data_IF_239838504847
#
_entry.id   IF_239838504847
#
_cell.length_a   1.000
_cell.length_b   1.000
_cell.length_c   1.000
_cell.angle_alpha   90.00
_cell.angle_beta   90.00
_cell.angle_gamma   90.00
#
_symmetry.space_group_name_H-M   'P 1'
#
loop_
_entity.id
_entity.type
_entity.pdbx_description
1 polymer ?
#
# COMPACT_ATOMS: atom_id res chain seq x y z
N UNK A 1 19.89 -25.01 -12.12
CA UNK A 1 19.32 -24.85 -13.70
C UNK A 1 18.25 -23.65 -13.55
N UNK A 2 17.41 -23.81 -12.78
CA UNK A 2 16.37 -22.78 -12.88
C UNK A 2 16.45 -21.30 -12.22
N UNK A 3 17.03 -20.94 -11.17
CA UNK A 3 17.58 -20.04 -10.68
C UNK A 3 18.26 -18.81 -12.31
N UNK A 4 18.41 -19.11 -12.90
CA UNK A 4 19.10 -18.56 -13.98
C UNK A 4 18.45 -18.14 -15.72
N UNK A 5 17.26 -18.46 -15.07
CA UNK A 5 15.89 -17.77 -16.23
C UNK A 5 15.42 -16.63 -16.24
N UNK A 6 15.34 -16.69 -14.26
CA UNK A 6 14.21 -15.11 -13.97
C UNK A 6 15.13 -13.94 -14.03
N UNK A 7 16.78 -14.35 -14.31
CA UNK A 7 17.43 -12.67 -15.03
C UNK A 7 17.51 -12.35 -16.20
N UNK A 8 16.00 -12.79 -17.25
CA UNK A 8 16.69 -12.19 -18.67
C UNK A 8 15.34 -11.61 -18.90
N UNK A 9 14.89 -10.95 -17.50
CA UNK A 9 13.80 -9.75 -18.24
C UNK A 9 13.72 -8.67 -16.73
N UNK A 10 15.01 -8.02 -16.60
CA UNK A 10 15.13 -6.65 -16.26
C UNK A 10 13.91 -5.89 -17.46
N UNK A 11 12.40 -5.82 -17.41
CA UNK A 11 11.72 -5.55 -17.86
C UNK A 11 11.80 -3.92 -17.11
N UNK A 12 12.08 -2.59 -17.56
CA UNK A 12 12.13 -1.88 -16.85
C UNK A 12 10.50 -2.30 -16.13
N UNK A 13 10.83 -1.77 -14.74
CA UNK A 13 9.48 -2.29 -14.18
C UNK A 13 8.68 -0.44 -13.81
N UNK A 14 7.77 -0.64 -14.36
CA UNK A 14 6.75 0.84 -14.69
C UNK A 14 5.55 0.14 -13.83
N UNK A 15 5.49 1.40 -12.69
CA UNK A 15 4.58 0.98 -11.45
C UNK A 15 3.17 1.71 -12.46
N UNK A 16 3.19 2.60 -13.03
CA UNK A 16 2.32 2.90 -13.80
C UNK A 16 1.44 2.07 -14.68
N UNK A 17 2.35 1.10 -15.05
CA UNK A 17 1.99 -0.41 -16.07
C UNK A 17 1.68 -1.47 -14.88
N UNK A 18 1.83 -1.58 -13.83
CA UNK A 18 1.44 -2.74 -12.69
C UNK A 18 0.44 -2.05 -12.33
N UNK A 19 0.69 -1.10 -11.88
CA UNK A 19 -1.05 -0.41 -11.14
C UNK A 19 -1.88 -0.39 -11.94
N UNK A 20 -1.89 0.09 -13.02
CA UNK A 20 -2.54 -0.11 -14.38
C UNK A 20 -3.04 -1.95 -14.43
N UNK A 21 -2.54 -2.66 -14.34
CA UNK A 21 -3.15 -3.98 -14.39
C UNK A 21 -3.25 -4.70 -12.72
N UNK A 22 -2.94 -4.27 -12.37
CA UNK A 22 -4.05 -4.14 -10.67
C UNK A 22 -5.49 -3.67 -10.44
N UNK A 23 -5.52 -2.38 -11.20
CA UNK A 23 -7.21 -2.02 -11.34
C UNK A 23 -7.80 -2.94 -12.22
N UNK A 24 -7.53 -3.24 -12.95
CA UNK A 24 -7.40 -4.45 -14.28
C UNK A 24 -7.93 -5.66 -13.76
N UNK A 25 -7.35 -5.99 -13.06
CA UNK A 25 -7.38 -7.63 -12.06
C UNK A 25 -8.51 -7.51 -11.17
N UNK A 26 -8.31 -6.15 -10.12
CA UNK A 26 -9.47 -6.26 -9.44
C UNK A 26 -10.84 -5.88 -9.70
N UNK A 27 -11.22 -5.20 -10.93
CA UNK A 27 -12.19 -5.37 -11.61
C UNK A 27 -12.56 -6.84 -12.18
N UNK A 28 -11.47 -7.78 -12.43
CA UNK A 28 -11.74 -8.51 -13.07
C UNK A 28 -12.51 -9.89 -12.22
N UNK A 29 -12.05 -9.79 -11.00
CA UNK A 29 -11.65 -10.50 -9.88
C UNK A 29 -13.67 -10.28 -9.42
N UNK A 30 -13.72 -9.12 -10.02
CA UNK A 30 -15.26 -8.70 -9.28
C UNK A 30 -15.35 -8.19 -7.86
N UNK A 31 -14.08 -7.43 -7.51
CA UNK A 31 -13.72 -6.60 -6.37
C UNK A 31 -14.46 -5.09 -6.58
N UNK A 32 -14.97 -4.73 -5.34
CA UNK A 32 -14.85 -2.90 -5.75
C UNK A 32 -14.02 -2.13 -5.47
N UNK A 33 -13.79 -1.34 -6.73
CA UNK A 33 -12.38 -0.32 -7.35
C UNK A 33 -13.02 0.66 -7.57
N UNK A 34 -12.10 2.04 -7.15
CA UNK A 34 -12.18 3.26 -7.11
C UNK A 34 -12.44 3.46 -8.50
N UNK A 35 -12.96 4.54 -8.81
CA UNK A 35 -12.97 5.21 -9.95
C UNK A 35 -11.63 6.20 -10.11
N UNK A 36 -10.40 5.62 -10.68
CA UNK A 36 -9.02 6.13 -11.42
C UNK A 36 -9.33 6.77 -12.76
N UNK A 37 -8.69 7.41 -12.03
CA UNK A 37 -8.43 9.23 -13.38
C UNK A 37 -6.56 9.54 -12.68
N UNK A 38 -6.01 8.72 -13.68
CA UNK A 38 -4.56 9.60 -13.56
C UNK A 38 -4.48 10.64 -14.11
N UNK A 39 -3.19 11.67 -13.39
CA UNK A 39 -2.83 12.98 -13.70
C UNK A 39 -1.45 12.80 -13.88
N UNK A 40 -1.19 13.88 -14.69
CA UNK A 40 0.40 14.59 -14.81
C UNK A 40 1.11 15.09 -13.59
N UNK A 41 0.25 15.90 -13.08
CA UNK A 41 0.29 17.02 -11.53
C UNK A 41 1.04 16.26 -10.81
N UNK A 42 1.94 16.96 -9.90
CA UNK A 42 2.34 16.12 -8.38
C UNK A 42 1.96 16.42 -7.78
N UNK A 43 1.23 15.90 -6.44
CA UNK A 43 0.50 16.24 -5.52
C UNK A 43 1.66 16.37 -4.30
N UNK A 44 2.59 15.57 -3.59
CA UNK A 44 3.07 16.21 -2.61
C UNK A 44 4.32 16.86 -2.90
N UNK A 45 4.34 17.80 -3.55
CA UNK A 45 4.95 19.23 -3.57
C UNK A 45 3.98 20.63 -2.94
N UNK A 46 4.85 21.13 -2.72
CA UNK A 46 4.51 22.92 -2.56
C UNK A 46 3.34 22.14 -1.21
N UNK A 47 2.63 23.25 -1.08
CA UNK A 47 1.84 23.64 -0.22
C UNK A 47 0.58 22.09 -0.06
N UNK A 48 0.50 21.53 -0.74
CA UNK A 48 -0.52 20.41 -0.67
C UNK A 48 0.38 19.29 0.05
N UNK A 49 1.60 19.35 -0.56
CA UNK A 49 2.73 18.72 -0.28
C UNK A 49 2.71 18.68 1.15
N UNK A 50 3.12 19.79 1.74
CA UNK A 50 3.22 20.39 3.19
C UNK A 50 2.57 20.38 4.08
N UNK A 51 0.90 20.41 3.41
CA UNK A 51 -0.65 19.93 4.46
C UNK A 51 -0.40 18.13 4.83
N UNK A 52 -0.04 17.75 3.73
CA UNK A 52 0.14 16.40 4.04
C UNK A 52 1.24 15.46 4.79
N UNK A 53 2.38 16.58 4.98
CA UNK A 53 2.93 16.23 5.57
C UNK A 53 2.66 16.43 7.15
N UNK A 54 2.44 17.79 7.90
CA UNK A 54 1.55 17.78 8.80
C UNK A 54 0.46 16.62 9.43
N UNK A 55 -0.18 16.45 8.32
CA UNK A 55 -1.28 15.27 8.52
C UNK A 55 -0.58 13.85 8.83
N UNK A 56 0.87 13.72 8.56
CA UNK A 56 1.15 12.72 8.86
C UNK A 56 2.27 12.55 10.23
N UNK A 57 2.65 13.57 10.18
CA UNK A 57 3.41 14.08 11.16
C UNK A 57 1.97 13.96 12.87
N UNK A 58 0.79 14.57 12.61
CA UNK A 58 -0.14 14.54 13.89
C UNK A 58 -0.41 12.83 13.67
N UNK A 59 -0.22 12.13 12.72
CA UNK A 59 -1.05 10.55 12.92
C UNK A 59 0.25 9.54 13.53
N UNK A 60 1.22 10.11 13.10
CA UNK A 60 2.72 9.76 13.39
C UNK A 60 2.92 9.44 15.32
N UNK A 61 2.29 10.96 15.96
CA UNK A 61 2.43 11.21 17.11
C UNK A 61 1.55 10.57 17.95
N UNK A 62 0.21 9.68 17.72
CA UNK A 62 -0.34 9.09 18.44
C UNK A 62 -0.04 7.94 18.44
N UNK A 63 0.77 7.58 17.86
CA UNK A 63 1.19 5.51 17.69
C UNK A 63 2.62 5.59 18.19
N UNK A 64 3.10 4.57 18.65
CA UNK A 64 4.96 4.06 18.80
C UNK A 64 5.00 3.10 17.71
N UNK A 65 6.31 2.76 17.13
CA UNK A 65 6.73 2.37 15.94
C UNK A 65 5.87 0.84 16.12
N UNK A 66 5.87 0.28 17.56
CA UNK A 66 5.27 -0.88 17.92
C UNK A 66 3.92 -1.20 17.09
N UNK A 67 2.83 -0.02 17.61
CA UNK A 67 1.76 0.04 17.33
C UNK A 67 1.41 0.00 15.90
N UNK A 68 2.27 0.83 14.82
CA UNK A 68 2.03 0.53 13.65
C UNK A 68 3.01 -0.81 12.86
N UNK A 69 3.95 -1.52 13.26
CA UNK A 69 4.41 -2.26 12.60
C UNK A 69 3.12 -3.74 12.89
N UNK A 70 3.38 -4.28 11.28
CA UNK A 70 1.94 -5.05 11.01
C UNK A 70 0.79 -4.41 10.70
N UNK A 71 0.68 -3.72 10.94
CA UNK A 71 -0.74 -3.00 10.97
C UNK A 71 -0.96 -2.31 9.41
N UNK A 72 -0.12 -2.54 8.90
CA UNK A 72 -0.30 -1.49 7.45
C UNK A 72 -1.63 -1.26 7.08
N UNK A 73 -2.53 -2.45 7.07
CA UNK A 73 -4.25 -2.63 6.20
C UNK A 73 -4.80 -1.25 7.25
N UNK A 74 -4.95 -1.66 8.36
CA UNK A 74 -6.05 -0.29 9.31
C UNK A 74 -5.07 0.62 9.63
N UNK A 75 -4.13 0.96 9.30
CA UNK A 75 -3.02 2.14 9.54
C UNK A 75 -3.30 3.17 7.83
N UNK A 76 -3.00 2.46 6.99
CA UNK A 76 -2.96 3.19 5.77
C UNK A 76 -4.23 3.59 5.45
N UNK A 77 -5.36 2.98 6.22
CA UNK A 77 -6.79 2.80 6.13
C UNK A 77 -7.14 4.48 6.43
N UNK A 78 -6.99 4.02 7.88
CA UNK A 78 -7.49 5.60 8.89
C UNK A 78 -6.80 6.66 8.08
N UNK A 79 -5.41 6.97 7.62
CA UNK A 79 -4.72 7.84 7.12
C UNK A 79 -5.52 8.39 6.13
N UNK A 80 -5.93 7.61 5.08
CA UNK A 80 -6.45 8.20 3.59
C UNK A 80 -7.62 9.22 3.72
N UNK A 81 -8.64 9.34 4.12
CA UNK A 81 -9.79 10.20 4.32
C UNK A 81 -8.43 11.42 4.64
N UNK A 82 -7.86 11.66 6.00
CA UNK A 82 -7.23 12.66 6.42
C UNK A 82 -5.96 13.44 4.88
N UNK A 83 -5.64 12.44 4.61
CA UNK A 83 -4.35 12.81 3.66
C UNK A 83 -5.15 13.37 2.25
N UNK A 84 -6.11 12.58 1.85
CA UNK A 84 -7.13 13.11 0.52
C UNK A 84 -7.48 14.22 0.81
N UNK A 85 -8.31 15.08 1.81
CA UNK A 85 -8.50 16.20 2.13
C UNK A 85 -7.09 17.22 2.12
N UNK A 86 -6.51 16.79 2.79
CA UNK A 86 -5.01 17.50 2.97
C UNK A 86 -4.30 17.72 1.27
N UNK A 87 -4.48 16.63 0.30
CA UNK A 87 -4.01 16.92 -0.90
C UNK A 87 -4.82 17.16 -1.81
N UNK A 88 -6.32 17.51 -1.45
CA UNK A 88 -7.46 17.90 -2.64
C UNK A 88 -7.52 16.89 -3.51
N UNK A 89 -7.23 15.55 -3.48
CA UNK A 89 -7.38 14.56 -4.31
C UNK A 89 -7.53 13.19 -3.51
N UNK A 90 -8.24 12.18 -4.58
CA UNK A 90 -8.48 10.60 -4.64
C UNK A 90 -7.04 10.02 -3.89
N UNK A 91 -6.56 9.82 -3.19
CA UNK A 91 -5.98 8.47 -3.49
C UNK A 91 -7.05 6.98 -3.61
N UNK A 92 -5.88 6.20 -3.77
CA UNK A 92 -5.84 4.63 -4.31
C UNK A 92 -5.35 3.68 -3.51
N UNK A 93 -6.07 3.03 -2.46
CA UNK A 93 -5.81 2.70 -1.73
C UNK A 93 -5.18 1.02 -2.64
N UNK A 94 -3.87 1.11 -2.29
CA UNK A 94 -2.94 -0.29 -2.61
C UNK A 94 -2.62 -1.06 -2.11
N UNK A 95 -2.61 -2.61 -2.87
CA UNK A 95 -2.05 -3.64 -2.16
C UNK A 95 -1.25 -4.24 -3.33
N UNK A 96 -0.02 -4.53 -2.57
CA UNK A 96 0.86 -5.88 -2.91
C UNK A 96 2.30 -6.03 -2.46
N UNK A 97 3.22 -5.47 -2.97
CA UNK A 97 4.34 -6.36 -2.26
C UNK A 97 5.84 -5.03 -2.68
N UNK A 98 6.75 -5.11 -2.16
CA UNK A 98 8.18 -4.36 -2.33
C UNK A 98 9.32 -5.25 -2.42
N UNK A 99 9.99 -5.38 -3.47
CA UNK A 99 11.03 -5.52 -3.31
C UNK A 99 11.90 -4.45 -3.16
N UNK A 100 12.18 -4.60 -1.56
CA UNK A 100 13.23 -4.24 -0.99
C UNK A 100 14.58 -5.14 -0.65
N UNK A 101 15.78 -4.40 -1.20
CA UNK A 101 17.23 -4.68 -1.43
C UNK A 101 17.12 -5.84 -2.21
N UNK A 102 16.36 -6.33 -3.55
CA UNK A 102 16.33 -6.96 -4.84
C UNK A 102 15.60 -8.25 -4.10
N UNK A 103 14.60 -8.26 -2.77
CA UNK A 103 13.61 -9.69 -2.37
C UNK A 103 12.71 -8.91 -2.22
N UNK A 104 11.88 -9.86 -2.07
CA UNK A 104 10.15 -9.60 -2.11
C UNK A 104 9.90 -9.86 -0.61
N UNK A 105 9.36 -8.62 -0.17
CA UNK A 105 8.58 -8.45 1.11
C UNK A 105 7.17 -8.45 1.04
N UNK A 106 6.70 -8.94 1.96
CA UNK A 106 5.10 -9.13 1.92
C UNK A 106 4.83 -9.72 0.49
N UNK A 107 4.95 -10.41 -0.08
CA UNK A 107 4.47 -11.24 -1.07
C UNK A 107 3.82 -12.44 -0.83
N UNK A 108 2.46 -12.33 -1.62
CA UNK A 108 1.84 -13.64 -1.47
C UNK A 108 1.55 -13.47 -3.24
N UNK A 109 1.37 -14.78 -3.94
CA UNK A 109 1.34 -14.83 -5.63
C UNK A 109 -0.21 -14.52 -6.07
N UNK A 110 -0.30 -14.42 -7.30
CA UNK A 110 -1.90 -13.52 -7.46
C UNK A 110 -2.92 -14.88 -7.27
N UNK A 111 -2.31 -16.29 -7.79
CA UNK A 111 -3.30 -17.28 -7.74
C UNK A 111 -3.66 -17.67 -5.94
N UNK A 112 -3.23 -17.64 -4.92
CA UNK A 112 -2.83 -17.73 -3.46
C UNK A 112 -4.38 -16.81 -2.91
N UNK A 113 -3.70 -15.01 -3.48
CA UNK A 113 -4.63 -14.09 -3.65
C UNK A 113 -6.24 -14.24 -4.27
N UNK A 114 -6.36 -14.57 -5.13
CA UNK A 114 -7.57 -15.02 -5.90
C UNK A 114 -8.43 -16.09 -5.67
N UNK A 115 -7.31 -17.66 -4.60
CA UNK A 115 -8.15 -18.89 -4.12
C UNK A 115 -8.54 -18.06 -2.72
N UNK A 116 -8.18 -16.99 -2.21
CA UNK A 116 -8.42 -16.64 -0.52
C UNK A 116 -9.94 -15.72 -0.68
N UNK A 117 -10.52 -15.28 -1.95
CA UNK A 117 -11.09 -14.64 -1.96
C UNK A 117 -12.86 -15.65 -1.79
N UNK A 118 -12.29 -17.31 -2.09
CA UNK A 118 -13.54 -18.62 -1.92
C UNK A 118 -13.53 -18.70 -0.17
N UNK A 119 -13.10 -18.11 0.71
CA UNK A 119 -13.55 -18.25 1.81
C UNK A 119 -13.22 -16.88 3.09
N UNK A 120 -13.88 -16.27 3.82
CA UNK A 120 -13.94 -15.02 4.51
C UNK A 120 -12.80 -15.14 5.32
N UNK A 121 -12.63 -16.52 6.27
CA UNK A 121 -11.49 -16.64 7.02
C UNK A 121 -10.09 -16.64 6.41
N UNK A 122 -9.64 -16.81 5.36
CA UNK A 122 -8.32 -16.36 4.91
C UNK A 122 -7.60 -15.47 5.40
N UNK A 123 -8.31 -14.51 5.79
CA UNK A 123 -7.00 -13.51 6.63
C UNK A 123 -7.38 -13.32 7.83
N UNK A 124 -7.50 -14.35 8.32
CA UNK A 124 -7.47 -14.51 9.81
C UNK A 124 -5.53 -15.11 10.11
N UNK A 125 -5.17 -13.67 10.18
CA UNK A 125 -3.88 -14.35 10.20
C UNK A 125 -2.75 -13.58 9.68
N UNK A 126 -1.40 -14.05 9.54
CA UNK A 126 -0.61 -13.70 9.27
C UNK A 126 -0.70 -13.18 7.50
N UNK A 127 -1.06 -12.44 7.01
CA UNK A 127 -1.10 -12.60 5.13
C UNK A 127 0.53 -11.51 5.15
N UNK A 128 1.05 -12.55 4.01
CA UNK A 128 2.17 -11.68 3.29
C UNK A 128 1.68 -10.33 2.29
N UNK A 129 0.96 -9.32 2.14
CA UNK A 129 0.53 -8.51 1.24
C UNK A 129 0.82 -7.31 2.53
N UNK A 130 1.05 -6.24 1.53
CA UNK A 130 1.03 -4.57 2.31
C UNK A 130 0.14 -3.98 1.95
N UNK A 131 0.15 -2.99 2.42
CA UNK A 131 -1.10 -1.66 1.92
C UNK A 131 0.13 -0.57 1.78
N UNK A 132 -0.56 0.66 1.17
CA UNK A 132 0.08 1.63 0.95
C UNK A 132 -1.09 2.99 -0.05
N UNK A 133 -0.32 4.01 0.02
CA UNK A 133 -1.68 5.12 -0.78
C UNK A 133 -0.71 5.41 -2.02
N UNK A 134 -1.70 5.38 -3.51
CA UNK A 134 -0.73 5.65 -4.40
C UNK A 134 -2.03 7.08 -5.53
N UNK A 135 -1.01 8.24 -5.18
CA UNK A 135 -1.61 9.30 -6.18
C UNK A 135 -2.00 9.12 -7.76
N UNK A 136 -2.98 10.30 -8.03
CA UNK A 136 -3.01 10.05 -8.93
C UNK A 136 -2.25 10.17 -10.18
N UNK A 137 -0.66 10.99 -9.45
CA UNK A 137 0.41 10.87 -10.64
C UNK A 137 1.43 9.69 -10.35
N UNK A 138 0.54 8.40 -9.88
CA UNK A 138 1.82 7.17 -9.15
C UNK A 138 3.07 7.53 -8.25
N UNK A 139 2.20 8.53 -7.37
CA UNK A 139 3.23 9.18 -6.20
C UNK A 139 2.92 7.97 -5.05
N UNK A 140 3.75 7.62 -3.86
CA UNK A 140 3.57 6.03 -3.46
C UNK A 140 3.63 7.49 -1.55
N UNK A 141 2.96 7.50 -1.13
CA UNK A 141 2.67 7.13 0.29
C UNK A 141 2.57 5.81 1.17
N UNK A 142 3.59 5.84 2.02
CA UNK A 142 3.44 4.45 2.70
C UNK A 142 4.05 4.93 4.23
N UNK A 143 3.45 4.92 5.34
CA UNK A 143 3.56 5.21 6.58
C UNK A 143 4.67 3.88 7.53
N UNK A 144 4.00 2.56 6.88
CA UNK A 144 4.36 1.55 7.55
C UNK A 144 5.06 0.60 7.20
N UNK A 145 5.95 0.59 5.85
CA UNK A 145 6.79 -0.37 5.24
C UNK A 145 8.21 -0.04 6.22
N UNK A 146 8.92 1.04 6.07
CA UNK A 146 10.11 1.18 6.66
C UNK A 146 10.54 0.59 8.00
N UNK A 147 9.06 1.32 9.35
CA UNK A 147 8.54 0.59 10.33
C UNK A 147 8.58 -0.68 11.25
N UNK A 148 7.89 -1.40 9.60
CA UNK A 148 7.14 -2.89 10.12
C UNK A 148 8.45 -3.48 9.97
N UNK A 149 9.47 -3.30 8.74
CA UNK A 149 10.78 -3.89 8.14
C UNK A 149 11.90 -3.74 9.17
N UNK A 150 11.99 -2.17 9.91
CA UNK A 150 12.97 -2.08 10.69
C UNK A 150 12.72 -2.76 12.29
N UNK A 151 11.24 -3.29 13.02
CA UNK A 151 11.14 -4.03 14.19
C UNK A 151 11.47 -5.28 13.69
N UNK A 152 10.77 -6.19 12.62
CA UNK A 152 11.04 -7.12 12.22
C UNK A 152 12.37 -7.70 11.87
N UNK A 153 13.34 -7.19 11.17
CA UNK A 153 14.48 -7.14 11.13
C UNK A 153 15.80 -6.62 12.05
N UNK A 154 15.50 -6.11 13.00
CA UNK A 154 16.25 -5.14 13.65
C UNK A 154 17.07 -4.38 13.33
N UNK A 155 16.76 -3.41 12.27
CA UNK A 155 17.39 -2.10 11.91
C UNK A 155 16.43 -0.49 12.41
N UNK A 156 17.31 -0.73 13.06
CA UNK A 156 16.48 0.93 14.14
C UNK A 156 16.52 2.05 13.09
N UNK A 157 17.29 1.92 12.31
CA UNK A 157 17.38 3.51 11.09
C UNK A 157 16.41 3.56 9.73
N UNK A 158 15.30 2.38 10.07
CA UNK A 158 14.33 2.14 9.33
C UNK A 158 13.50 2.69 9.93
N UNK A 159 13.11 2.53 10.97
CA UNK A 159 11.95 3.05 12.19
C UNK A 159 11.65 4.04 11.72
N UNK A 160 10.30 4.58 11.54
CA UNK A 160 9.98 5.92 11.68
C UNK A 160 9.96 6.31 9.81
N UNK A 161 10.74 5.68 8.81
CA UNK A 161 10.82 5.81 7.48
C UNK A 161 9.33 6.01 6.80
N UNK A 162 8.94 6.85 6.12
CA UNK A 162 8.12 7.03 5.09
C UNK A 162 8.38 6.72 3.73
N UNK A 163 7.91 6.79 2.61
CA UNK A 163 7.96 6.46 1.44
C UNK A 163 6.66 7.49 1.44
N UNK A 164 7.35 9.24 0.52
CA UNK A 164 6.37 10.79 -0.16
C UNK A 164 6.70 10.71 -1.13
N UNK A 165 7.00 10.30 -2.33
CA UNK A 165 7.34 10.43 -3.61
C UNK A 165 6.81 9.65 -4.97
N UNK A 166 6.97 10.14 -5.89
CA UNK A 166 6.42 9.79 -7.12
C UNK A 166 7.51 8.22 -7.59
N UNK A 167 7.29 7.16 -7.74
CA UNK A 167 7.57 6.42 -7.87
C UNK A 167 9.09 5.92 -8.66
N UNK A 168 9.06 6.83 -9.55
CA UNK A 168 10.15 7.25 -10.57
C UNK A 168 11.45 7.81 -9.65
N UNK A 169 11.33 8.10 -8.19
CA UNK A 169 12.57 8.73 -7.66
C UNK A 169 12.54 7.49 -6.62
N UNK A 170 12.21 6.30 -6.91
CA UNK A 170 13.07 5.44 -6.17
C UNK A 170 14.50 4.58 -7.16
N UNK A 171 15.08 3.86 -6.01
CA UNK A 171 16.38 3.63 -6.75
C UNK A 171 15.68 2.00 -6.94
N UNK A 172 16.64 0.81 -7.69
CA UNK A 172 16.81 -0.57 -7.82
C UNK A 172 16.13 -1.35 -6.71
N UNK A 173 16.79 -0.49 -5.22
CA UNK A 173 16.58 -1.70 -3.89
C UNK A 173 15.29 -1.14 -3.43
N UNK A 174 14.05 -0.68 -4.02
CA UNK A 174 12.71 -0.25 -3.53
C UNK A 174 12.25 -0.12 -4.18
N UNK A 175 11.41 -1.00 -5.15
CA UNK A 175 10.61 -1.07 -5.92
C UNK A 175 9.01 -1.94 -5.23
N UNK A 176 8.16 -0.72 -5.60
CA UNK A 176 6.48 -1.10 -5.42
C UNK A 176 5.90 -1.93 -6.31
N UNK A 177 5.35 -2.92 -6.14
CA UNK A 177 4.57 -4.01 -7.03
C UNK A 177 3.08 -3.95 -6.43
N UNK A 178 2.26 -2.96 -7.10
CA UNK A 178 0.78 -3.44 -7.23
C UNK A 178 0.33 -4.40 -7.99
N UNK A 179 -0.53 -5.38 -6.84
CA UNK A 179 -1.50 -6.40 -7.23
C UNK A 179 -2.77 -6.15 -6.99
N UNK A 180 -3.74 -5.55 -6.02
CA UNK A 180 -4.79 -5.25 -6.08
C UNK A 180 -4.93 -3.70 -6.19
N UNK A 181 -6.21 -2.96 -6.37
CA UNK A 181 -6.73 -1.65 -5.66
C UNK A 181 -7.91 -1.55 -5.25
N UNK A 182 -8.15 -1.18 -4.21
CA UNK A 182 -9.21 -0.69 -2.90
C UNK A 182 -8.64 -1.60 -2.34
N UNK A 183 -9.82 -1.44 -0.96
CA UNK A 183 -10.03 -2.49 0.11
C UNK A 183 -11.21 -3.48 0.19
N UNK A 184 -11.26 -3.99 -0.81
CA UNK A 184 -12.81 -4.99 -0.65
C UNK A 184 -12.11 -5.82 -0.85
N UNK A 185 -10.96 -6.19 -1.14
CA UNK A 185 -9.81 -7.58 -1.36
C UNK A 185 -9.87 -8.01 0.20
N UNK A 186 -9.70 -6.80 1.06
CA UNK A 186 -9.25 -7.29 2.70
C UNK A 186 -10.51 -7.57 3.50
N UNK A 187 -11.95 -6.80 2.81
CA UNK A 187 -12.92 -6.94 3.57
C UNK A 187 -13.31 -8.26 3.50
N UNK A 188 -13.52 -8.95 2.00
CA UNK A 188 -14.13 -9.99 2.02
C UNK A 188 -13.36 -11.23 2.18
N UNK A 189 -12.07 -10.89 2.64
CA UNK A 189 -11.28 -12.44 3.19
C UNK A 189 -11.21 -12.54 4.91
N UNK A 190 -11.76 -11.21 5.52
CA UNK A 190 -11.44 -11.22 6.84
C UNK A 190 -10.63 -10.29 7.44
N UNK A 191 -9.46 -9.63 6.68
CA UNK A 191 -8.38 -9.02 6.66
C UNK A 191 -8.60 -7.66 7.20
N UNK A 192 -10.14 -7.37 7.10
CA UNK A 192 -10.09 -5.24 7.85
C UNK A 192 -11.82 -5.49 7.67
N UNK A 193 -12.33 -5.42 9.00
CA UNK A 193 -12.83 -5.10 9.45
C UNK A 193 -13.58 -3.47 9.42
N UNK A 194 -14.65 -2.55 8.58
CA UNK A 194 -14.86 -1.47 8.48
C UNK A 194 -15.93 -0.99 9.34
N UNK A 195 -15.48 -0.57 10.90
CA UNK A 195 -16.52 -0.34 11.60
C UNK A 195 -17.24 0.97 11.40
N UNK A 196 -16.81 1.60 10.51
CA UNK A 196 -17.69 3.11 10.18
C UNK A 196 -18.97 2.39 9.41
N UNK A 197 -18.72 1.31 8.18
CA UNK A 197 -20.14 1.14 7.90
C UNK A 197 -21.34 0.10 8.99
N UNK A 198 -20.68 0.33 10.00
CA UNK A 198 -21.56 -0.45 11.34
C UNK A 198 -22.34 0.57 11.85
N UNK A 199 -22.53 2.02 11.60
CA UNK A 199 -23.25 2.44 12.72
C UNK A 199 -23.42 2.64 13.86
N UNK A 200 -21.97 2.21 14.38
CA UNK A 200 -21.90 1.92 16.03
C UNK A 200 -21.54 3.33 16.33
N UNK A 201 -22.15 4.06 17.11
CA UNK A 201 -22.13 5.13 17.87
C UNK A 201 -20.60 5.02 18.78
N UNK A 202 -20.11 5.49 18.20
CA UNK A 202 -18.60 6.17 18.80
C UNK A 202 -19.72 6.87 20.14
N UNK A 203 -19.49 6.44 21.33
CA UNK A 203 -19.53 7.32 22.88
C UNK A 203 -17.99 8.26 22.78
#
# INVERSE_FOLDING_TARGET
>A
MFRRLMSRLSKNVNYETEFTSAVKRSKKWGLEVPRVRLSKTSFLTGDKGEAALNVIQEIALKHTPKEVSQQCFGYMYFAQDALEEALQTPLYYTLGYVDYDKSPVFYTCEETLKNNLGDPTSGIGTINLHAWLTTPNMEIIDLTFGTTYGIVNNVPSAIGRCAFQHYSAFNENMVYHPQLVGDDYLKRIGALVDLRALNVFTI
#
